data_IF_724650512853
#
_entry.id   IF_724650512853
#
_cell.length_a   1.000
_cell.length_b   1.000
_cell.length_c   1.000
_cell.angle_alpha   90.00
_cell.angle_beta   90.00
_cell.angle_gamma   90.00
#
_symmetry.space_group_name_H-M   'P 1'
#
loop_
_entity.id
_entity.type
_entity.pdbx_description
1 polymer ?
#
# COMPACT_ATOMS: atom_id res chain seq x y z
N UNK A 1 -24.70 32.86 -24.54
CA UNK A 1 -23.80 32.06 -23.86
C UNK A 1 -23.80 31.73 -22.58
N UNK A 2 -24.41 31.05 -21.77
CA UNK A 2 -25.01 31.38 -20.80
C UNK A 2 -24.00 30.49 -19.94
N UNK A 3 -22.96 31.21 -19.05
CA UNK A 3 -21.87 30.85 -18.03
C UNK A 3 -22.33 30.56 -17.12
N UNK A 4 -22.85 29.31 -16.16
CA UNK A 4 -23.41 29.18 -15.31
C UNK A 4 -22.17 29.07 -14.05
N UNK A 5 -22.97 30.66 -13.28
CA UNK A 5 -21.74 30.68 -12.08
C UNK A 5 -21.73 29.61 -11.15
N UNK A 6 -20.85 28.68 -11.01
CA UNK A 6 -21.02 28.27 -9.94
C UNK A 6 -20.74 28.60 -8.54
N UNK A 7 -20.99 29.26 -7.64
CA UNK A 7 -20.87 29.62 -6.39
C UNK A 7 -19.56 28.93 -5.80
N UNK A 8 -18.60 29.25 -5.45
CA UNK A 8 -17.59 28.93 -4.47
C UNK A 8 -17.72 28.02 -3.43
N UNK A 9 -18.95 28.60 -2.70
CA UNK A 9 -19.32 27.92 -1.52
C UNK A 9 -19.75 26.18 -1.44
N UNK A 10 -20.96 26.22 -3.02
CA UNK A 10 -21.30 25.45 -3.31
C UNK A 10 -20.36 24.35 -3.79
N UNK A 11 -19.53 24.53 -4.37
CA UNK A 11 -18.49 23.54 -4.96
C UNK A 11 -17.69 22.84 -3.80
N UNK A 12 -17.24 24.16 -2.56
CA UNK A 12 -16.43 23.42 -1.40
C UNK A 12 -17.49 22.74 -0.42
N UNK A 13 -18.95 22.87 -0.79
CA UNK A 13 -19.75 21.43 -0.07
C UNK A 13 -19.87 20.59 -0.43
N UNK A 14 -20.17 20.52 -1.82
CA UNK A 14 -20.04 19.23 -2.50
C UNK A 14 -19.01 18.47 -2.82
N UNK A 15 -17.88 19.26 -2.22
CA UNK A 15 -16.42 18.40 -2.22
C UNK A 15 -16.34 17.80 -0.60
N UNK A 16 -16.74 18.35 0.24
CA UNK A 16 -16.80 18.19 1.61
C UNK A 16 -17.85 16.84 2.02
N UNK A 17 -19.09 16.55 0.99
CA UNK A 17 -20.09 15.37 0.61
C UNK A 17 -19.03 14.69 -0.43
N UNK A 18 -18.10 15.27 -0.50
CA UNK A 18 -17.67 13.71 -1.84
C UNK A 18 -17.05 13.15 -0.87
N UNK A 19 -16.01 14.12 -0.02
CA UNK A 19 -14.62 13.15 0.82
C UNK A 19 -15.99 12.27 1.95
N UNK A 20 -16.69 12.82 2.62
CA UNK A 20 -17.45 12.05 3.46
C UNK A 20 -18.11 10.97 3.27
N UNK A 21 -18.65 10.73 1.87
CA UNK A 21 -19.00 9.78 1.13
C UNK A 21 -17.86 8.83 1.24
N UNK A 22 -16.61 8.92 0.48
CA UNK A 22 -15.26 8.28 0.45
C UNK A 22 -14.67 7.72 1.50
N UNK A 23 -14.90 8.47 2.59
CA UNK A 23 -14.40 8.06 4.07
C UNK A 23 -15.05 7.06 4.69
N UNK A 24 -16.88 7.02 4.45
CA UNK A 24 -17.68 6.25 4.85
C UNK A 24 -17.61 4.50 4.32
N UNK A 25 -17.24 4.96 2.87
CA UNK A 25 -17.00 3.38 1.84
C UNK A 25 -15.87 3.16 2.41
N UNK A 26 -14.98 3.89 2.98
CA UNK A 26 -13.35 3.28 3.24
C UNK A 26 -13.44 2.41 4.86
N UNK A 27 -14.57 3.12 5.48
CA UNK A 27 -14.46 2.86 6.92
C UNK A 27 -15.68 1.52 6.95
N UNK A 28 -16.65 1.34 5.67
CA UNK A 28 -17.06 0.26 5.57
C UNK A 28 -16.21 -1.13 5.14
N UNK A 29 -15.16 -0.66 4.45
CA UNK A 29 -14.17 -1.78 4.16
C UNK A 29 -13.47 -2.29 5.00
N UNK A 30 -13.71 -2.05 6.15
CA UNK A 30 -12.43 -2.15 7.84
C UNK A 30 -13.62 -3.38 8.09
N UNK A 31 -14.67 -3.31 8.00
CA UNK A 31 -15.52 -4.46 8.53
C UNK A 31 -16.08 -5.42 7.98
N UNK A 32 -16.19 -5.56 6.27
CA UNK A 32 -16.20 -6.26 5.53
C UNK A 32 -15.28 -6.07 4.38
N UNK A 33 -15.72 -7.59 3.53
CA UNK A 33 -15.74 -7.38 2.31
C UNK A 33 -15.88 -6.18 1.05
N UNK A 34 -15.15 -6.33 0.33
CA UNK A 34 -15.62 -5.22 -1.13
C UNK A 34 -17.22 -5.22 -1.51
N UNK A 35 -17.61 -6.96 -1.48
CA UNK A 35 -19.32 -7.20 -1.58
C UNK A 35 -20.27 -6.56 -0.36
N UNK A 36 -20.05 -6.85 0.31
CA UNK A 36 -20.18 -6.27 1.58
C UNK A 36 -20.83 -4.39 0.94
N UNK A 37 -20.27 -4.24 0.71
CA UNK A 37 -19.98 -2.25 -0.11
C UNK A 37 -21.15 -2.17 -0.69
N UNK A 38 -22.62 -1.55 -0.22
CA UNK A 38 -23.45 -1.32 -1.10
C UNK A 38 -23.54 0.38 -0.70
N UNK A 39 -24.61 1.09 -1.62
CA UNK A 39 -24.66 2.22 -2.32
C UNK A 39 -25.59 2.76 -0.62
N UNK A 40 -26.75 1.92 -0.25
CA UNK A 40 -27.30 1.93 0.67
C UNK A 40 -26.66 2.28 2.01
N UNK A 41 -25.71 1.59 2.62
CA UNK A 41 -24.80 1.65 3.51
C UNK A 41 -23.55 2.50 3.96
N UNK A 42 -23.33 2.83 2.57
CA UNK A 42 -21.85 4.08 2.93
C UNK A 42 -23.14 5.27 2.56
N UNK A 43 -24.63 4.91 1.83
CA UNK A 43 -25.46 6.32 2.07
C UNK A 43 -25.56 6.66 3.59
N UNK A 44 -25.99 5.75 3.99
CA UNK A 44 -26.06 5.48 5.95
C UNK A 44 -25.28 6.33 6.79
N UNK A 45 -24.24 5.22 6.18
CA UNK A 45 -22.98 5.98 6.96
C UNK A 45 -22.00 7.05 6.81
N UNK A 46 -22.61 7.91 5.23
CA UNK A 46 -22.04 9.22 5.78
C UNK A 46 -23.02 9.96 5.85
N UNK A 47 -24.29 9.82 6.21
CA UNK A 47 -25.28 10.95 6.42
C UNK A 47 -25.87 11.56 5.79
N UNK A 48 -26.03 10.45 4.32
CA UNK A 48 -26.61 11.35 3.13
C UNK A 48 -27.85 10.41 2.55
N UNK A 49 -28.20 11.06 1.74
CA UNK A 49 -29.02 9.52 0.49
C UNK A 49 -28.49 8.82 -0.45
N UNK A 50 -28.94 7.96 -0.97
CA UNK A 50 -28.43 7.35 -2.21
C UNK A 50 -28.22 7.77 -3.28
N UNK A 51 -29.37 8.92 -3.63
CA UNK A 51 -29.79 9.82 -4.45
C UNK A 51 -28.14 10.76 -4.44
N UNK A 52 -28.07 11.39 -3.32
CA UNK A 52 -26.98 11.98 -2.80
C UNK A 52 -25.70 11.11 -3.19
N UNK A 53 -25.42 10.06 -3.19
CA UNK A 53 -24.42 9.10 -3.81
C UNK A 53 -23.85 9.19 -4.84
N UNK A 54 -25.36 8.79 -5.70
CA UNK A 54 -25.03 8.41 -7.32
C UNK A 54 -24.88 9.84 -8.06
N UNK A 55 -25.59 11.22 -7.40
CA UNK A 55 -24.82 12.43 -7.74
C UNK A 55 -23.16 12.94 -7.73
N UNK A 56 -22.74 12.11 -6.83
CA UNK A 56 -21.13 12.24 -6.90
C UNK A 56 -20.24 11.00 -7.17
N UNK A 57 -20.87 9.63 -7.58
CA UNK A 57 -20.57 8.25 -8.08
C UNK A 57 -21.99 8.02 -9.10
N UNK A 58 -21.79 7.98 -10.30
CA UNK A 58 -22.60 7.33 -11.42
C UNK A 58 -23.32 5.65 -11.17
N UNK A 59 -21.51 5.36 -10.76
CA UNK A 59 -21.84 3.75 -10.06
C UNK A 59 -21.55 3.06 -8.97
N UNK A 60 -21.41 2.23 -8.57
CA UNK A 60 -20.95 1.70 -7.73
C UNK A 60 -19.27 1.66 -7.77
N UNK A 61 -19.19 1.29 -9.09
CA UNK A 61 -17.89 0.58 -9.32
C UNK A 61 -17.04 2.14 -9.60
N UNK A 62 -17.44 3.40 -9.66
CA UNK A 62 -17.23 4.17 -10.10
C UNK A 62 -16.68 5.47 -8.38
N UNK A 63 -17.50 4.66 -7.59
CA UNK A 63 -17.27 4.94 -6.14
C UNK A 63 -16.21 4.43 -5.53
N UNK A 64 -15.90 2.79 -5.82
CA UNK A 64 -14.92 1.98 -5.48
C UNK A 64 -13.74 2.07 -6.36
N UNK A 65 -13.79 3.03 -7.10
CA UNK A 65 -12.85 3.37 -7.90
C UNK A 65 -12.28 4.51 -7.68
N UNK A 66 -12.83 5.63 -6.67
CA UNK A 66 -12.67 6.76 -6.21
C UNK A 66 -11.92 6.37 -4.61
N UNK A 67 -12.10 5.45 -4.43
CA UNK A 67 -12.18 4.83 -2.70
C UNK A 67 -10.51 4.92 -2.64
N UNK A 68 -10.06 4.47 -3.46
CA UNK A 68 -8.17 3.84 -3.25
C UNK A 68 -7.50 4.78 -3.55
N UNK A 69 -7.65 5.79 -4.50
CA UNK A 69 -6.75 7.43 -4.05
C UNK A 69 -6.72 7.92 -2.96
N UNK A 70 -7.79 7.69 -2.35
CA UNK A 70 -8.39 8.92 -0.99
C UNK A 70 -7.91 7.47 0.18
N UNK A 71 -8.02 6.82 -0.01
CA UNK A 71 -7.46 5.61 0.93
C UNK A 71 -5.93 5.85 1.23
N UNK A 72 -5.45 5.85 0.02
CA UNK A 72 -3.69 6.49 -0.64
C UNK A 72 -3.26 7.25 0.35
N UNK A 73 -4.14 8.77 0.49
CA UNK A 73 -3.72 9.73 1.20
C UNK A 73 -4.42 9.47 2.48
N UNK A 74 -5.27 8.94 3.02
CA UNK A 74 -5.30 8.43 4.18
C UNK A 74 -4.72 7.74 5.51
N UNK A 75 -3.92 6.70 4.26
CA UNK A 75 -3.28 5.95 4.91
C UNK A 75 -1.32 6.90 5.04
N UNK A 76 -1.50 7.85 4.23
CA UNK A 76 -0.11 8.69 4.44
C UNK A 76 0.94 7.80 3.60
N UNK A 77 0.46 7.31 2.31
CA UNK A 77 1.61 6.30 1.68
C UNK A 77 2.63 7.02 1.38
N UNK A 78 3.67 6.88 1.92
CA UNK A 78 4.90 7.63 1.61
C UNK A 78 5.17 7.90 -0.17
N UNK A 79 6.07 8.95 -0.31
CA UNK A 79 6.38 9.14 -1.82
C UNK A 79 7.37 7.81 -1.72
N UNK A 80 7.82 7.22 -2.85
CA UNK A 80 8.93 6.32 -3.21
C UNK A 80 9.99 6.51 -2.17
N UNK A 81 10.71 5.36 -1.69
CA UNK A 81 12.27 5.54 -1.41
C UNK A 81 12.95 6.45 -2.11
N UNK A 82 13.75 7.27 -1.65
CA UNK A 82 15.10 7.71 -2.69
C UNK A 82 16.07 7.49 -2.49
N UNK A 83 16.49 6.69 -1.22
CA UNK A 83 17.52 6.25 -0.96
C UNK A 83 17.39 4.72 -0.54
N UNK A 84 18.49 4.01 -0.25
CA UNK A 84 18.60 2.53 0.07
C UNK A 84 18.31 2.86 2.12
N UNK A 85 18.44 3.37 2.28
CA UNK A 85 17.98 3.91 4.18
C UNK A 85 16.91 3.92 3.74
N UNK A 86 16.11 4.62 2.99
CA UNK A 86 14.69 4.79 3.17
C UNK A 86 13.63 3.77 2.87
N UNK A 87 14.80 3.15 1.93
CA UNK A 87 14.23 1.50 1.10
C UNK A 87 14.27 0.78 2.32
N UNK A 88 14.94 0.53 3.39
CA UNK A 88 15.12 -0.37 4.55
C UNK A 88 14.24 -0.34 5.75
N UNK A 89 13.93 1.30 5.69
CA UNK A 89 12.78 1.93 7.13
C UNK A 89 11.70 1.77 6.74
N UNK A 90 11.19 1.83 5.22
CA UNK A 90 10.09 1.58 4.19
C UNK A 90 8.90 0.38 5.14
N UNK A 91 9.15 -0.78 5.61
CA UNK A 91 8.12 -1.63 6.32
C UNK A 91 7.86 -1.26 7.79
N UNK A 92 8.99 -0.54 8.63
CA UNK A 92 8.45 -0.58 9.59
C UNK A 92 7.49 0.71 9.86
N UNK A 93 7.57 1.56 8.55
CA UNK A 93 6.85 2.64 8.62
C UNK A 93 5.59 2.23 7.80
N UNK A 94 5.24 1.50 7.03
CA UNK A 94 4.03 1.48 6.16
C UNK A 94 3.17 0.33 6.82
N UNK A 95 3.93 -0.95 7.47
CA UNK A 95 3.21 -2.08 7.71
C UNK A 95 1.98 -1.55 8.95
N UNK A 96 2.14 -0.60 10.33
CA UNK A 96 1.50 -0.08 10.99
C UNK A 96 0.29 0.76 10.20
N UNK A 97 0.61 1.21 8.74
CA UNK A 97 -0.40 1.78 8.27
C UNK A 97 -1.13 1.19 7.76
N UNK A 98 -0.82 -0.50 6.89
CA UNK A 98 -1.99 -1.35 6.86
C UNK A 98 -2.54 -1.74 7.61
N UNK A 99 -1.94 -2.14 8.51
CA UNK A 99 -2.42 -2.83 9.82
C UNK A 99 -4.17 -1.94 10.62
N UNK A 100 -3.57 -0.39 10.44
CA UNK A 100 -4.87 -0.16 10.78
C UNK A 100 -6.01 0.47 9.93
N UNK A 101 -5.99 -0.19 8.71
CA UNK A 101 -6.63 0.21 7.37
C UNK A 101 -6.74 -1.43 6.66
N UNK A 102 -6.67 -2.29 6.99
CA UNK A 102 -6.41 -3.72 6.54
C UNK A 102 -7.36 -4.44 6.05
N UNK A 103 -8.86 -4.20 6.33
CA UNK A 103 -9.93 -4.66 5.40
C UNK A 103 -10.04 -3.67 4.14
N UNK A 104 -9.50 -2.72 3.97
CA UNK A 104 -9.85 -1.85 3.03
C UNK A 104 -8.12 -1.84 2.33
N UNK A 105 -7.16 -2.39 2.77
CA UNK A 105 -5.92 -2.72 2.17
C UNK A 105 -5.84 -3.93 1.70
N UNK A 106 -6.71 -4.88 2.01
CA UNK A 106 -7.13 -6.29 1.30
C UNK A 106 -7.93 -6.39 0.11
N UNK A 107 -9.38 -5.38 0.37
CA UNK A 107 -9.80 -5.53 -0.42
C UNK A 107 -9.34 -4.74 -1.99
N UNK A 108 -8.59 -3.65 -1.77
CA UNK A 108 -7.45 -3.44 -3.30
C UNK A 108 -6.71 -3.91 -3.37
N UNK A 109 -6.20 -5.18 -2.38
CA UNK A 109 -5.31 -6.14 -3.33
C UNK A 109 -6.16 -7.37 -4.42
N UNK A 110 -7.21 -7.37 -4.15
CA UNK A 110 -8.20 -8.17 -4.95
C UNK A 110 -8.76 -7.59 -6.15
N UNK A 111 -9.88 -6.28 -5.57
CA UNK A 111 -10.60 -5.59 -6.64
C UNK A 111 -9.58 -5.11 -7.72
N UNK A 112 -10.17 -5.40 -9.19
CA UNK A 112 -10.11 -4.52 -10.33
C UNK A 112 -9.69 -2.97 -10.23
N UNK A 113 -10.43 -2.46 -9.55
CA UNK A 113 -9.99 -0.48 -9.15
C UNK A 113 -8.12 -0.87 -8.50
N UNK A 114 -8.39 -1.49 -7.55
CA UNK A 114 -6.93 -1.40 -6.96
C UNK A 114 -5.69 -2.10 -7.83
N UNK A 115 -6.04 -3.11 -8.75
CA UNK A 115 -4.42 -3.94 -9.59
C UNK A 115 -4.91 -2.47 -10.82
N UNK A 116 -6.12 -2.29 -11.32
CA UNK A 116 -5.16 -0.81 -12.29
C UNK A 116 -4.53 0.11 -12.19
N UNK A 117 -4.83 1.27 -10.59
CA UNK A 117 -4.01 2.26 -9.68
C UNK A 117 -2.80 1.54 -9.60
N UNK A 118 -2.78 0.37 -9.06
CA UNK A 118 -1.04 -0.18 -9.12
C UNK A 118 -0.69 -0.51 -10.30
N UNK A 119 -1.01 -0.97 -11.42
CA UNK A 119 -0.46 -0.88 -12.46
C UNK A 119 0.10 0.65 -13.02
N UNK A 120 -0.84 1.69 -13.26
CA UNK A 120 -0.23 2.87 -13.06
C UNK A 120 0.70 3.25 -12.27
N UNK A 121 1.05 3.33 -11.30
CA UNK A 121 2.12 3.62 -10.25
C UNK A 121 3.04 2.55 -10.63
N UNK A 122 3.75 1.59 -11.46
CA UNK A 122 4.39 0.48 -11.58
C UNK A 122 5.93 0.95 -11.88
N UNK A 123 5.87 1.74 -13.32
CA UNK A 123 6.21 2.52 -14.02
C UNK A 123 7.74 2.91 -13.41
N UNK A 124 6.73 3.88 -12.42
CA UNK A 124 7.71 5.11 -11.64
C UNK A 124 8.38 3.67 -10.15
N UNK A 125 7.52 2.99 -10.11
CA UNK A 125 8.33 1.75 -9.04
C UNK A 125 9.10 0.84 -9.43
N UNK A 126 9.08 0.70 -10.10
CA UNK A 126 10.49 -0.81 -11.12
C UNK A 126 11.14 0.15 -10.93
N UNK A 127 11.48 1.79 -11.56
CA UNK A 127 12.32 2.65 -11.75
C UNK A 127 13.58 3.08 -10.63
N UNK A 128 12.44 3.33 -9.77
CA UNK A 128 12.82 3.70 -8.38
C UNK A 128 13.50 2.16 -7.64
N UNK A 129 13.27 0.82 -7.90
CA UNK A 129 13.77 -0.04 -7.00
C UNK A 129 14.94 -0.77 -7.68
N UNK A 130 14.86 -0.04 -8.80
CA UNK A 130 16.30 -0.73 -9.87
C UNK A 130 17.07 0.21 -9.63
N UNK A 131 16.81 1.48 -9.70
CA UNK A 131 17.98 2.81 -9.25
C UNK A 131 18.05 2.60 -7.93
N UNK A 132 17.69 2.29 -6.72
CA UNK A 132 18.47 1.33 -5.55
C UNK A 132 19.10 0.41 -5.20
N UNK A 133 18.49 -0.70 -6.04
CA UNK A 133 19.20 -1.89 -6.47
C UNK A 133 20.95 -1.60 -7.00
N UNK A 134 20.54 -0.91 -7.94
CA UNK A 134 22.05 -0.07 -8.43
C UNK A 134 23.26 0.24 -7.82
N UNK A 135 22.43 1.61 -7.12
CA UNK A 135 23.12 2.14 -5.73
C UNK A 135 23.98 0.86 -4.74
N UNK A 136 23.10 0.27 -4.02
CA UNK A 136 23.60 -0.66 -3.33
C UNK A 136 24.15 -1.76 -4.08
N UNK A 137 24.31 -2.17 -5.21
CA UNK A 137 24.95 -3.26 -5.76
C UNK A 137 25.34 -3.04 -7.10
N UNK A 138 26.61 -2.26 -7.28
CA UNK A 138 26.59 -1.75 -9.10
C UNK A 138 27.19 -2.74 -9.82
N UNK A 139 28.15 -4.07 -8.88
CA UNK A 139 28.71 -4.87 -9.59
C UNK A 139 27.87 -6.32 -10.67
N UNK A 140 25.98 -5.99 -10.16
CA UNK A 140 25.37 -6.44 -10.63
C UNK A 140 24.86 -6.23 -12.09
N UNK A 141 24.42 -7.43 -13.09
CA UNK A 141 23.82 -7.03 -14.54
C UNK A 141 22.32 -6.17 -14.35
N UNK A 142 21.74 -6.08 -15.40
CA UNK A 142 20.29 -5.32 -15.63
C UNK A 142 19.46 -6.50 -14.97
N UNK A 143 19.76 -7.49 -15.48
CA UNK A 143 18.91 -8.37 -15.38
C UNK A 143 18.40 -9.07 -13.76
N UNK A 144 20.03 -9.50 -13.03
CA UNK A 144 20.08 -9.44 -11.78
C UNK A 144 19.36 -8.57 -10.73
N UNK A 145 19.69 -6.77 -10.82
CA UNK A 145 18.76 -5.87 -10.62
C UNK A 145 17.70 -5.65 -10.47
N UNK A 146 16.62 -6.22 -11.50
CA UNK A 146 15.42 -6.01 -12.08
C UNK A 146 14.61 -7.50 -11.04
N UNK A 147 15.19 -8.36 -11.18
CA UNK A 147 14.79 -9.61 -10.39
C UNK A 147 14.99 -9.46 -8.57
N UNK A 148 16.13 -8.86 -8.40
CA UNK A 148 16.40 -8.33 -7.09
C UNK A 148 15.34 -7.01 -6.82
N UNK A 149 15.08 -5.89 -7.04
CA UNK A 149 14.04 -5.06 -7.21
C UNK A 149 12.64 -5.63 -7.68
N UNK A 150 12.14 -6.82 -8.39
CA UNK A 150 10.92 -7.02 -8.16
C UNK A 150 10.65 -7.59 -6.72
N UNK A 151 11.78 -8.64 -6.11
CA UNK A 151 11.68 -8.93 -4.83
C UNK A 151 11.32 -8.26 -3.98
N UNK A 152 12.27 -7.38 -4.17
CA UNK A 152 12.07 -6.22 -2.89
C UNK A 152 10.62 -5.45 -2.84
N UNK A 153 10.16 -4.81 -4.01
CA UNK A 153 8.59 -4.18 -4.20
C UNK A 153 8.04 -4.90 -3.75
N UNK A 154 7.41 -6.58 -3.90
CA UNK A 154 6.81 -7.70 -3.30
C UNK A 154 7.04 -7.66 -1.97
N UNK A 155 8.03 -8.44 -1.33
CA UNK A 155 8.13 -7.66 -0.33
C UNK A 155 7.85 -6.30 0.83
N UNK A 156 8.17 -5.41 -0.10
CA UNK A 156 7.72 -3.76 1.23
C UNK A 156 6.77 -3.85 0.43
N UNK A 157 5.13 -4.41 0.07
CA UNK A 157 4.04 -4.34 -0.23
C UNK A 157 3.32 -4.64 0.17
N UNK A 158 1.95 -4.40 0.99
CA UNK A 158 1.05 -4.67 1.08
C UNK A 158 0.45 -6.37 0.95
N UNK A 159 0.96 -6.95 -0.50
CA UNK A 159 1.16 -8.26 -0.59
C UNK A 159 1.97 -9.24 0.33
N UNK A 160 3.13 -8.66 0.73
CA UNK A 160 4.24 -9.07 1.89
C UNK A 160 3.89 -8.74 3.11
N UNK A 161 3.25 -7.90 3.51
CA UNK A 161 2.65 -7.66 4.65
C UNK A 161 1.67 -8.97 4.97
N UNK A 162 0.28 -8.61 3.79
CA UNK A 162 -0.67 -9.78 4.35
C UNK A 162 -0.41 -11.23 4.10
N UNK A 163 1.34 -11.56 3.61
CA UNK A 163 2.10 -13.19 3.88
C UNK A 163 1.96 -13.26 5.05
N UNK A 164 2.77 -12.27 5.58
CA UNK A 164 3.55 -12.20 6.89
C UNK A 164 2.76 -12.89 8.04
N UNK A 165 1.37 -11.75 7.72
CA UNK A 165 0.52 -11.41 8.66
C UNK A 165 -0.60 -12.95 8.54
N UNK A 166 -0.81 -13.48 7.56
CA UNK A 166 -1.91 -14.10 7.13
C UNK A 166 -1.34 -15.82 7.20
N UNK A 167 -0.35 -16.09 6.91
CA UNK A 167 0.73 -17.71 6.76
C UNK A 167 1.46 -17.83 7.62
N UNK A 168 1.86 -16.80 8.30
CA UNK A 168 2.70 -16.88 9.55
C UNK A 168 2.37 -16.58 11.51
N UNK A 169 1.48 -15.75 10.69
CA UNK A 169 0.57 -15.23 12.11
C UNK A 169 1.60 -14.26 12.79
N UNK A 170 2.47 -13.57 11.88
CA UNK A 170 3.78 -12.32 12.40
C UNK A 170 2.96 -11.47 13.08
N UNK A 171 3.08 -10.40 14.05
CA UNK A 171 2.68 -9.41 14.39
C UNK A 171 3.40 -8.29 13.36
N UNK A 172 3.05 -6.76 13.77
CA UNK A 172 3.49 -6.01 12.95
C UNK A 172 5.16 -5.84 12.89
N UNK A 173 5.42 -5.68 13.99
CA UNK A 173 6.94 -5.29 14.17
C UNK A 173 7.56 -6.57 13.57
N UNK A 174 7.18 -7.80 13.73
CA UNK A 174 7.81 -8.93 13.36
C UNK A 174 7.86 -9.02 12.17
N UNK A 175 6.82 -8.94 11.51
CA UNK A 175 6.35 -8.67 10.07
C UNK A 175 7.30 -7.81 9.08
N UNK A 176 7.47 -6.65 10.41
CA UNK A 176 8.37 -5.37 9.74
C UNK A 176 10.45 -5.83 9.54
N UNK A 177 10.49 -6.18 10.56
CA UNK A 177 11.74 -7.15 10.96
C UNK A 177 12.10 -8.43 9.71
N UNK A 178 11.48 -9.05 9.90
CA UNK A 178 11.74 -9.84 8.55
C UNK A 178 11.53 -9.37 7.06
N UNK A 179 10.65 -8.08 6.77
CA UNK A 179 10.59 -7.81 5.28
C UNK A 179 12.49 -7.08 5.41
N UNK A 180 12.60 -6.35 6.60
CA UNK A 180 13.42 -5.50 6.66
C UNK A 180 15.36 -6.46 6.36
N UNK A 181 15.05 -7.40 6.85
CA UNK A 181 15.95 -8.67 7.10
C UNK A 181 16.05 -9.16 5.57
N UNK A 182 15.22 -9.57 4.79
CA UNK A 182 14.90 -9.90 3.61
C UNK A 182 15.62 -9.05 2.38
N UNK A 183 15.24 -7.57 2.85
CA UNK A 183 15.33 -6.59 1.66
C UNK A 183 17.22 -6.20 2.14
N UNK A 184 17.62 -6.18 3.44
CA UNK A 184 19.35 -6.12 3.60
C UNK A 184 20.20 -7.02 2.80
N UNK A 185 19.75 -8.82 3.04
CA UNK A 185 19.98 -9.58 2.46
C UNK A 185 20.07 -9.17 1.04
N UNK A 186 19.16 -9.17 0.18
CA UNK A 186 18.42 -8.88 -0.88
C UNK A 186 19.97 -7.81 -1.95
N UNK A 187 20.24 -6.66 -0.89
CA UNK A 187 21.34 -5.20 -1.20
C UNK A 187 22.28 -5.64 -0.72
N UNK A 188 22.99 -7.17 -0.12
CA UNK A 188 23.72 -7.24 0.16
C UNK A 188 24.52 -6.34 1.73
N UNK A 189 23.60 -5.99 1.99
CA UNK A 189 23.91 -5.26 3.54
C UNK A 189 23.75 -5.67 5.05
N UNK A 190 23.12 -6.97 5.08
CA UNK A 190 23.55 -7.77 5.90
C UNK A 190 24.80 -8.00 6.27
N UNK A 191 25.45 -8.04 7.61
CA UNK A 191 26.89 -8.86 7.73
C UNK A 191 26.72 -10.09 8.02
N UNK A 192 28.01 -10.66 7.30
CA UNK A 192 28.16 -12.19 6.70
C UNK A 192 28.00 -12.33 8.49
N UNK A 193 27.14 -13.77 8.29
CA UNK A 193 26.75 -14.49 9.55
C UNK A 193 27.51 -14.59 10.14
N UNK A 194 27.86 -14.53 11.68
CA UNK A 194 29.03 -14.99 12.35
C UNK A 194 28.47 -16.34 12.48
N UNK A 195 28.72 -17.60 11.49
CA UNK A 195 29.10 -18.92 11.50
C UNK A 195 29.65 -19.06 12.74
N UNK A 196 28.65 -20.33 13.82
CA UNK A 196 29.06 -20.16 15.43
C UNK A 196 30.83 -20.71 14.57
N UNK A 197 31.59 -20.25 15.43
CA UNK A 197 33.03 -21.02 15.43
C UNK A 197 33.21 -22.26 15.81
N UNK A 198 33.86 -23.25 14.53
CA UNK A 198 33.94 -24.32 15.00
C UNK A 198 34.85 -24.58 16.70
N UNK A 199 34.00 -25.29 17.53
CA UNK A 199 34.52 -25.68 18.76
C UNK A 199 35.64 -26.92 17.73
N UNK A 200 37.06 -26.13 18.23
CA UNK A 200 37.49 -27.09 17.68
C UNK A 200 38.16 -27.96 18.90
N UNK A 201 37.82 -29.42 18.90
CA UNK A 201 37.84 -30.59 19.74
C UNK A 201 38.97 -30.28 20.94
N UNK A 202 38.87 -30.44 21.84
CA UNK A 202 39.26 -30.85 23.09
C UNK A 202 40.25 -32.52 22.60
N UNK A 203 41.43 -32.26 21.68
CA UNK A 203 42.05 -33.75 22.40
C UNK A 203 42.44 -34.11 23.39
N UNK A 204 41.67 -35.65 24.14
CA UNK A 204 42.55 -36.22 25.01
C UNK A 204 42.57 -37.43 24.24
#
# INVERSE_FOLDING_TARGET
MNTSYVSPLRQQYAAQTRDRILDAAIDGLKEGDLEGLTIAKVAADAGVTERTVYRHFQTREDLINAVWPRMGARLGIPSLPQTVEALLAAPARIYPRFDAEAGAVRASMYSQAGREIRATANPARHQAMTSLVAQARPELDEAARRRRAAVIQMIGSSHGWACFKDYWGMDTDEAARAAQEAIAILLGLMPADKSPKKVEGEKS
#
